data_IF_522205513259
#
_entry.id   IF_522205513259
#
_cell.length_a   1.000
_cell.length_b   1.000
_cell.length_c   1.000
_cell.angle_alpha   90.00
_cell.angle_beta   90.00
_cell.angle_gamma   90.00
#
_symmetry.space_group_name_H-M   'P 1'
#
loop_
_entity.id
_entity.type
_entity.pdbx_description
1 polymer ?
#
# COMPACT_ATOMS: atom_id res chain seq x y z
N UNK A 1 3.74 -15.94 7.63
CA UNK A 1 2.73 -16.09 6.46
C UNK A 1 1.41 -16.21 6.07
N UNK A 2 0.58 -15.05 5.70
CA UNK A 2 -0.96 -14.98 5.72
C UNK A 2 -1.09 -15.01 4.43
N UNK A 3 -2.71 -15.68 4.01
CA UNK A 3 -3.05 -15.29 2.93
C UNK A 3 -3.98 -14.38 2.87
N UNK A 4 -4.84 -14.31 1.86
CA UNK A 4 -5.26 -13.04 1.59
C UNK A 4 -6.39 -13.19 2.68
N UNK A 5 -7.40 -14.68 2.33
CA UNK A 5 -8.10 -14.96 2.59
C UNK A 5 -8.76 -14.70 4.54
N UNK A 6 -7.03 -15.10 4.97
CA UNK A 6 -7.00 -15.40 6.69
C UNK A 6 -7.33 -13.31 6.94
N UNK A 7 -6.24 -12.53 6.12
CA UNK A 7 -6.25 -11.14 6.15
C UNK A 7 -7.91 -10.67 6.11
N UNK A 8 -8.74 -11.18 5.06
CA UNK A 8 -10.34 -10.66 5.28
C UNK A 8 -10.84 -11.11 6.41
N UNK A 9 -10.86 -12.47 6.71
CA UNK A 9 -11.80 -13.07 7.60
C UNK A 9 -11.39 -11.91 9.29
N UNK A 10 -9.95 -11.82 9.18
CA UNK A 10 -9.30 -10.74 10.02
C UNK A 10 -9.89 -9.23 10.17
N UNK A 11 -10.10 -8.54 8.99
CA UNK A 11 -10.39 -7.40 8.97
C UNK A 11 -11.78 -6.67 8.27
N UNK A 12 -12.66 -7.97 8.09
CA UNK A 12 -13.76 -7.52 7.81
C UNK A 12 -14.99 -6.76 8.37
N UNK A 13 -15.89 -6.30 8.40
CA UNK A 13 -17.14 -5.60 8.75
C UNK A 13 -17.75 -6.80 9.92
N UNK A 14 -18.21 -8.11 9.33
CA UNK A 14 -18.16 -9.52 10.29
C UNK A 14 -17.09 -9.73 10.92
N UNK A 15 -16.11 -9.49 11.63
CA UNK A 15 -14.90 -10.04 12.33
C UNK A 15 -15.27 -9.39 13.11
N UNK A 16 -15.68 -8.38 13.48
CA UNK A 16 -15.88 -7.49 14.68
C UNK A 16 -16.49 -8.11 15.95
N UNK A 17 -16.14 -8.63 17.28
CA UNK A 17 -16.59 -8.66 18.27
C UNK A 17 -16.45 -10.23 18.54
N UNK A 18 -16.22 -10.95 17.21
CA UNK A 18 -16.02 -12.42 16.84
C UNK A 18 -14.79 -13.19 16.09
N UNK A 19 -13.87 -12.43 15.54
CA UNK A 19 -12.50 -12.69 15.50
C UNK A 19 -11.84 -12.06 16.63
N UNK A 20 -11.59 -12.75 17.57
CA UNK A 20 -10.62 -12.08 18.87
C UNK A 20 -9.28 -13.23 19.08
N UNK A 21 -9.29 -14.32 18.94
CA UNK A 21 -8.03 -14.30 18.94
C UNK A 21 -7.34 -14.76 17.78
N UNK A 22 -6.63 -15.16 17.24
CA UNK A 22 -5.79 -15.55 16.49
C UNK A 22 -5.79 -17.16 15.86
N UNK A 23 -6.20 -18.02 17.05
CA UNK A 23 -6.68 -19.34 16.32
C UNK A 23 -7.81 -19.48 15.88
N UNK A 24 -8.81 -17.90 15.55
CA UNK A 24 -10.40 -17.96 15.14
C UNK A 24 -9.88 -17.65 13.48
N UNK A 25 -8.45 -17.24 13.43
CA UNK A 25 -8.35 -16.93 11.92
C UNK A 25 -7.96 -17.83 11.33
N UNK A 26 -6.90 -18.66 11.68
CA UNK A 26 -6.69 -19.95 10.97
C UNK A 26 -6.37 -21.29 12.59
N UNK A 27 -6.47 -22.41 13.01
CA UNK A 27 -6.44 -22.88 13.69
C UNK A 27 -4.93 -23.69 14.12
N UNK A 28 -4.20 -23.30 12.86
CA UNK A 28 -2.71 -23.53 13.31
C UNK A 28 -2.21 -22.16 13.90
N UNK A 29 -2.70 -21.00 14.07
CA UNK A 29 -2.13 -19.86 14.94
C UNK A 29 -2.45 -20.41 16.04
N UNK A 30 -1.62 -19.60 17.20
CA UNK A 30 -1.62 -19.73 18.58
C UNK A 30 -3.15 -18.99 19.19
N UNK A 31 -3.37 -20.07 20.69
CA UNK A 31 -4.75 -19.49 21.05
C UNK A 31 -4.32 -18.02 21.74
N UNK A 32 -4.13 -16.96 21.15
CA UNK A 32 -3.84 -16.13 21.84
C UNK A 32 -4.75 -14.77 21.24
N UNK A 33 -4.95 -13.59 22.24
CA UNK A 33 -5.41 -12.68 21.98
C UNK A 33 -5.30 -11.69 20.05
N UNK A 34 -6.13 -11.24 19.79
CA UNK A 34 -5.45 -11.08 18.72
C UNK A 34 -5.84 -9.53 18.93
N UNK A 35 -4.47 -8.58 18.77
CA UNK A 35 -4.37 -7.17 18.81
C UNK A 35 -3.88 -6.36 17.70
N UNK A 36 -4.83 -5.37 17.15
CA UNK A 36 -4.95 -5.04 15.88
C UNK A 36 -4.88 -3.73 16.15
N UNK A 37 -4.08 -3.28 14.99
CA UNK A 37 -3.45 -1.86 14.77
C UNK A 37 -3.41 -1.28 13.06
N UNK A 38 -4.26 -0.10 12.97
CA UNK A 38 -4.40 0.54 11.74
C UNK A 38 -4.39 1.72 11.38
N UNK A 39 -4.58 2.36 10.52
CA UNK A 39 -4.36 3.57 9.60
C UNK A 39 -6.33 4.22 9.93
N UNK A 40 -6.27 5.35 10.38
CA UNK A 40 -8.20 5.64 10.69
C UNK A 40 -8.47 5.96 9.02
N UNK A 41 -9.49 6.25 9.33
CA UNK A 41 -10.74 6.49 8.34
C UNK A 41 -10.13 7.83 7.05
N UNK A 42 -8.90 8.97 7.52
CA UNK A 42 -8.93 9.52 6.69
C UNK A 42 -7.08 9.44 5.89
N UNK A 43 -7.03 7.72 6.03
CA UNK A 43 -5.80 7.46 5.04
C UNK A 43 -6.06 6.57 3.85
N UNK A 44 -5.34 7.10 3.33
CA UNK A 44 -5.57 6.53 2.07
C UNK A 44 -4.55 4.92 1.83
N UNK A 45 -3.93 4.83 2.91
CA UNK A 45 -3.59 3.42 3.35
C UNK A 45 -4.50 2.52 3.82
N UNK A 46 -5.76 2.88 4.65
CA UNK A 46 -7.20 2.21 4.67
C UNK A 46 -7.66 1.57 4.13
N UNK A 47 -7.54 2.68 3.10
CA UNK A 47 -8.93 2.98 2.21
C UNK A 47 -8.18 1.67 1.39
N UNK A 48 -6.77 2.22 0.68
CA UNK A 48 -6.50 0.80 -0.21
C UNK A 48 -6.42 -0.46 0.38
N UNK A 49 -6.14 -0.88 1.73
CA UNK A 49 -6.06 -1.95 2.19
C UNK A 49 -7.35 -2.74 2.35
N UNK A 50 -8.38 -1.74 2.88
CA UNK A 50 -9.92 -2.16 2.71
C UNK A 50 -10.50 -2.62 1.72
N UNK A 51 -9.98 -1.96 0.42
CA UNK A 51 -10.20 -2.51 -0.99
C UNK A 51 -9.69 -3.90 -1.26
N UNK A 52 -8.72 -3.69 -1.04
CA UNK A 52 -7.77 -5.13 -1.64
C UNK A 52 -7.72 -6.36 -0.68
N UNK A 53 -7.93 -6.42 0.43
CA UNK A 53 -8.68 -7.28 1.13
C UNK A 53 -10.19 -7.96 1.44
N UNK A 54 -10.85 -6.84 1.62
CA UNK A 54 -12.26 -6.92 1.87
C UNK A 54 -13.07 -6.81 0.21
N UNK A 55 -12.66 -6.23 -0.23
CA UNK A 55 -13.24 -5.73 -1.55
C UNK A 55 -14.27 -4.53 -1.88
N UNK A 56 -13.81 -3.80 -0.81
CA UNK A 56 -14.51 -2.27 -0.66
C UNK A 56 -13.41 -1.22 0.04
N UNK A 57 -13.59 -0.12 -0.56
CA UNK A 57 -12.31 1.11 0.33
C UNK A 57 -13.43 0.90 1.42
N UNK A 58 -13.14 1.33 2.57
CA UNK A 58 -13.38 1.69 3.88
C UNK A 58 -14.08 0.74 4.65
N UNK A 59 -14.40 -0.60 4.48
CA UNK A 59 -15.01 -1.50 5.02
C UNK A 59 -14.39 -2.42 5.77
N UNK A 60 -14.38 -2.33 6.67
CA UNK A 60 -13.10 -2.87 7.99
C UNK A 60 -14.19 -2.77 9.09
N UNK A 61 -13.57 -3.76 10.10
CA UNK A 61 -14.20 -3.95 11.36
C UNK A 61 -13.80 -2.61 12.52
N UNK A 62 -14.46 -2.17 12.96
CA UNK A 62 -13.89 -0.74 14.13
C UNK A 62 -13.39 -0.99 15.49
N UNK A 63 -13.59 -1.73 15.95
CA UNK A 63 -12.78 -2.56 17.31
C UNK A 63 -11.19 -2.86 16.94
N UNK A 64 -10.27 -2.42 16.31
CA UNK A 64 -8.83 -2.22 16.16
C UNK A 64 -8.81 -0.65 16.86
N UNK A 65 -7.33 -0.67 17.39
CA UNK A 65 -6.34 0.81 17.67
C UNK A 65 -6.35 1.41 16.54
N UNK A 66 -7.34 2.65 15.95
CA UNK A 66 -6.58 3.35 14.76
C UNK A 66 -5.87 4.50 15.23
N UNK A 67 -4.83 5.10 14.15
CA UNK A 67 -4.25 6.58 14.18
C UNK A 67 -4.19 6.74 13.16
N UNK A 68 -3.91 7.95 13.15
CA UNK A 68 -3.28 9.20 11.65
C UNK A 68 -1.81 8.58 11.80
N UNK A 69 -1.29 8.54 12.99
CA UNK A 69 0.21 8.76 13.23
C UNK A 69 0.89 7.45 12.95
N UNK A 70 1.42 7.03 11.98
CA UNK A 70 2.02 5.33 11.45
C UNK A 70 2.77 5.41 12.60
N UNK A 71 4.19 5.95 13.61
CA UNK A 71 5.09 6.26 14.48
C UNK A 71 3.88 5.27 15.26
N UNK A 72 3.02 5.98 15.96
CA UNK A 72 1.78 5.13 17.15
C UNK A 72 1.80 3.56 16.90
N UNK A 73 1.03 3.76 15.22
CA UNK A 73 0.97 2.34 14.89
C UNK A 73 2.00 1.25 15.11
N UNK A 74 3.19 1.96 14.59
CA UNK A 74 4.13 0.89 14.99
C UNK A 74 4.87 0.62 16.28
N UNK A 75 4.74 1.61 17.31
CA UNK A 75 4.98 1.12 18.60
C UNK A 75 3.72 0.09 19.47
N UNK A 76 2.42 0.43 18.93
CA UNK A 76 1.52 -0.55 19.30
C UNK A 76 1.59 -1.73 19.04
N UNK A 77 2.27 -1.95 17.38
CA UNK A 77 2.68 -3.61 16.57
C UNK A 77 3.97 -4.20 17.78
N UNK A 78 5.14 -3.45 17.65
CA UNK A 78 6.46 -3.50 18.60
C UNK A 78 6.10 -4.27 20.00
N UNK A 79 5.22 -3.05 20.64
CA UNK A 79 4.87 -3.40 22.36
C UNK A 79 3.97 -4.51 22.31
N UNK A 80 3.68 -4.97 21.81
CA UNK A 80 2.93 -6.51 21.90
C UNK A 80 2.97 -7.28 21.26
N UNK A 81 3.39 -8.58 21.73
CA UNK A 81 4.14 -9.76 20.82
C UNK A 81 2.66 -10.61 19.92
N UNK A 82 1.45 -10.58 20.10
CA UNK A 82 0.66 -10.81 19.73
C UNK A 82 -0.54 -9.80 18.89
N UNK A 83 0.09 -8.69 18.32
CA UNK A 83 -0.23 -7.67 17.56
C UNK A 83 -0.15 -7.95 16.30
N UNK A 84 -1.15 -7.46 15.35
CA UNK A 84 -0.70 -7.60 14.16
C UNK A 84 -1.65 -5.70 13.63
N UNK A 85 -0.57 -5.19 12.91
CA UNK A 85 -0.66 -4.01 11.99
C UNK A 85 -0.55 -3.60 10.41
N UNK A 86 -1.24 -2.67 10.17
CA UNK A 86 -1.14 -2.16 8.46
C UNK A 86 -0.37 -0.65 8.00
N UNK A 87 0.52 -0.71 7.77
CA UNK A 87 1.32 1.16 7.57
C UNK A 87 1.69 0.81 6.74
N UNK A 88 2.64 2.28 5.94
CA UNK A 88 3.33 2.17 5.01
C UNK A 88 5.17 1.77 5.35
N UNK A 89 5.01 0.81 3.74
CA UNK A 89 6.13 0.03 4.02
C UNK A 89 7.92 0.98 4.76
N UNK A 90 7.72 2.24 4.75
CA UNK A 90 8.98 3.22 4.80
C UNK A 90 8.66 2.94 7.00
N UNK A 91 8.21 3.14 7.15
CA UNK A 91 8.25 3.13 8.52
C UNK A 91 8.14 1.41 9.18
N UNK A 92 7.91 -0.06 8.58
CA UNK A 92 8.39 -1.33 8.73
C UNK A 92 10.28 -0.87 8.29
N UNK A 93 10.44 -0.21 7.26
CA UNK A 93 11.53 -0.25 6.67
C UNK A 93 12.76 0.26 7.98
N UNK A 94 12.23 1.23 8.44
CA UNK A 94 13.11 2.38 9.63
C UNK A 94 12.88 1.24 11.02
N UNK A 95 11.69 0.26 10.87
CA UNK A 95 12.01 -0.42 12.37
C UNK A 95 12.19 -2.26 12.39
N UNK A 96 13.28 -2.52 11.16
CA UNK A 96 13.05 -4.17 10.48
C UNK A 96 13.75 -4.82 11.72
N UNK A 97 14.83 -3.96 12.91
CA UNK A 97 15.00 -4.96 14.09
C UNK A 97 14.09 -5.13 15.73
N UNK A 98 12.92 -4.56 15.11
CA UNK A 98 12.05 -4.88 15.86
C UNK A 98 10.46 -5.37 15.54
N UNK A 99 10.38 -5.38 14.15
CA UNK A 99 9.24 -5.57 13.54
C UNK A 99 9.16 -7.03 12.76
N UNK A 100 8.59 -7.64 12.45
CA UNK A 100 8.51 -8.43 11.02
C UNK A 100 7.71 -8.28 10.21
N UNK A 101 7.91 -8.42 9.38
CA UNK A 101 6.68 -8.31 8.17
C UNK A 101 6.26 -9.76 7.71
N UNK A 102 4.91 -9.37 7.53
CA UNK A 102 4.24 -10.70 7.35
C UNK A 102 4.05 -11.30 5.85
N UNK A 103 4.84 -12.45 4.99
CA UNK A 103 4.76 -12.24 4.01
C UNK A 103 3.04 -12.99 3.27
N UNK A 104 2.54 -11.96 2.28
CA UNK A 104 1.54 -12.39 1.98
C UNK A 104 1.19 -13.99 0.68
N UNK A 105 0.09 -14.34 1.06
CA UNK A 105 -0.09 -15.38 -0.04
C UNK A 105 -1.21 -15.43 -1.04
N UNK A 106 -1.06 -14.35 -1.83
CA UNK A 106 -2.46 -14.93 -2.63
C UNK A 106 -2.97 -15.59 -3.48
N UNK A 107 -2.13 -16.71 -3.12
CA UNK A 107 -2.48 -18.04 -4.00
C UNK A 107 -1.54 -19.13 -4.74
N UNK A 108 -0.66 -17.88 -4.84
CA UNK A 108 0.75 -18.02 -5.30
C UNK A 108 1.93 -18.46 -4.56
N UNK A 109 1.89 -18.75 -3.30
CA UNK A 109 2.93 -18.68 -2.33
C UNK A 109 3.09 -17.08 -1.57
N UNK A 110 3.82 -17.38 -0.20
CA UNK A 110 3.49 -16.01 0.14
C UNK A 110 5.33 -15.72 -0.28
N UNK A 111 5.07 -14.05 -0.04
CA UNK A 111 5.71 -13.48 -0.69
C UNK A 111 5.98 -12.05 0.37
N UNK A 112 6.97 -11.69 1.12
CA UNK A 112 7.85 -10.96 1.35
C UNK A 112 7.92 -9.27 0.83
N UNK A 113 7.18 -8.41 1.52
CA UNK A 113 7.52 -7.07 1.05
C UNK A 113 9.09 -6.59 0.99
N UNK A 114 9.07 -6.15 -0.18
CA UNK A 114 10.47 -5.55 -0.68
C UNK A 114 10.79 -4.43 -1.77
N UNK A 115 11.42 -4.05 -2.56
CA UNK A 115 11.77 -3.13 -3.97
C UNK A 115 11.59 -4.55 -4.64
N UNK A 116 12.01 -5.15 -4.81
CA UNK A 116 11.92 -6.32 -5.84
C UNK A 116 10.76 -7.13 -6.21
N UNK A 117 10.19 -7.23 -5.00
CA UNK A 117 8.80 -7.77 -5.15
C UNK A 117 7.85 -6.75 -5.23
N UNK A 118 7.97 -6.13 -5.17
CA UNK A 118 7.13 -4.82 -5.34
C UNK A 118 7.71 -4.05 -6.92
N UNK A 119 8.42 -3.95 -7.19
CA UNK A 119 8.76 -3.61 -8.69
C UNK A 119 8.13 -5.21 -9.74
N UNK A 120 8.45 -5.91 -9.22
CA UNK A 120 8.15 -7.14 -10.04
C UNK A 120 6.39 -7.30 -10.04
N UNK A 121 5.82 -6.64 -9.25
CA UNK A 121 4.50 -7.51 -9.17
C UNK A 121 4.26 -8.72 -7.97
N UNK A 122 5.29 -9.40 -7.87
CA UNK A 122 4.98 -10.71 -6.98
C UNK A 122 4.08 -10.24 -5.71
N UNK A 123 4.52 -9.23 -4.86
CA UNK A 123 4.11 -8.71 -3.52
C UNK A 123 2.53 -7.82 -4.31
N UNK A 124 1.41 -8.83 -3.78
CA UNK A 124 0.80 -8.32 -4.84
C UNK A 124 -0.87 -8.86 -3.61
N UNK A 125 -1.45 -8.80 -3.25
CA UNK A 125 -2.71 -7.39 -3.67
C UNK A 125 -1.73 -5.85 -2.91
N UNK A 126 -0.83 -6.20 -1.96
CA UNK A 126 -1.13 -4.90 -0.37
C UNK A 126 0.31 -3.86 -1.49
N UNK A 127 0.64 -3.69 -2.49
CA UNK A 127 1.53 -2.81 -2.96
C UNK A 127 0.59 -1.78 -4.34
N UNK A 128 0.85 -0.53 -4.28
CA UNK A 128 -0.07 -0.13 -5.16
C UNK A 128 1.54 1.23 -5.41
N UNK A 129 1.25 1.65 -7.06
CA UNK A 129 1.83 3.08 -7.39
C UNK A 129 1.25 4.25 -6.46
N UNK A 130 1.92 5.09 -6.21
CA UNK A 130 1.45 6.36 -5.73
C UNK A 130 1.52 7.73 -7.31
N UNK A 131 0.32 8.21 -7.10
CA UNK A 131 0.22 9.35 -8.39
C UNK A 131 0.06 10.21 -7.54
N UNK A 132 0.25 11.72 -8.63
CA UNK A 132 0.32 12.95 -8.48
C UNK A 132 -0.27 13.58 -9.44
N UNK A 133 -0.90 14.43 -9.12
CA UNK A 133 -2.28 14.83 -9.81
C UNK A 133 -2.28 16.68 -9.95
N UNK A 134 -1.79 17.12 -11.18
CA UNK A 134 -1.56 18.36 -11.78
C UNK A 134 -2.61 19.00 -12.44
N UNK A 135 -2.60 20.14 -12.12
CA UNK A 135 -3.85 20.68 -12.84
C UNK A 135 -3.59 21.21 -14.25
N UNK A 136 -4.53 21.25 -15.37
CA UNK A 136 -3.95 21.14 -16.55
C UNK A 136 -3.77 23.07 -16.91
N UNK A 137 -4.33 23.80 -16.05
CA UNK A 137 -3.91 25.16 -15.80
C UNK A 137 -2.69 25.44 -15.10
N UNK A 138 -2.13 24.66 -14.38
CA UNK A 138 -1.20 25.14 -13.73
C UNK A 138 0.02 24.10 -14.14
N UNK A 139 -0.38 23.15 -15.39
CA UNK A 139 0.86 22.78 -16.06
C UNK A 139 1.65 23.28 -16.87
N UNK A 140 1.62 24.72 -17.08
CA UNK A 140 2.28 25.85 -18.21
C UNK A 140 3.41 26.75 -16.87
N UNK A 141 2.78 26.54 -15.40
CA UNK A 141 3.64 27.81 -14.93
C UNK A 141 5.10 27.02 -14.62
N UNK A 142 6.30 27.68 -14.79
CA UNK A 142 7.71 26.70 -14.36
C UNK A 142 7.89 26.55 -13.23
N UNK A 143 7.56 26.65 -12.20
CA UNK A 143 7.30 26.49 -10.99
C UNK A 143 6.77 24.83 -10.55
N UNK A 144 5.99 24.67 -11.49
CA UNK A 144 5.03 23.06 -11.13
C UNK A 144 6.03 22.34 -12.20
N UNK A 145 6.26 22.90 -13.46
CA UNK A 145 7.06 21.51 -14.31
C UNK A 145 8.51 21.54 -13.89
N UNK A 146 8.64 22.17 -12.98
CA UNK A 146 10.63 22.47 -12.81
C UNK A 146 9.92 21.29 -11.59
N UNK A 147 9.29 21.04 -10.73
CA UNK A 147 8.80 20.60 -9.53
C UNK A 147 8.57 19.04 -10.20
N UNK A 148 7.55 19.10 -11.21
CA UNK A 148 7.05 17.37 -11.85
C UNK A 148 8.56 16.84 -12.49
N UNK A 149 9.40 17.68 -12.82
CA UNK A 149 10.78 17.23 -13.53
C UNK A 149 11.55 16.81 -12.57
N UNK A 150 11.87 17.96 -11.62
CA UNK A 150 12.76 17.17 -10.79
C UNK A 150 12.28 16.07 -9.49
N UNK A 151 11.01 16.04 -9.15
CA UNK A 151 10.38 14.73 -8.78
C UNK A 151 10.12 13.41 -9.55
N UNK A 152 10.34 13.74 -10.66
CA UNK A 152 10.58 12.69 -11.79
C UNK A 152 12.28 12.06 -12.28
N UNK A 153 12.92 12.67 -11.93
CA UNK A 153 14.55 12.77 -12.26
C UNK A 153 14.70 12.46 -11.90
N UNK A 154 14.26 12.60 -9.65
CA UNK A 154 15.29 12.71 -8.41
C UNK A 154 15.11 11.02 -8.07
N UNK A 155 14.43 9.93 -8.49
CA UNK A 155 14.24 9.07 -7.86
C UNK A 155 14.67 8.06 -6.87
N UNK A 156 15.86 8.39 -6.40
CA UNK A 156 16.75 8.26 -5.64
C UNK A 156 16.36 9.08 -4.04
N UNK A 157 16.50 10.35 -4.37
CA UNK A 157 15.56 10.90 -2.81
C UNK A 157 13.95 10.40 -2.71
N UNK A 158 13.69 9.21 -3.81
CA UNK A 158 12.13 8.60 -2.95
C UNK A 158 12.27 7.75 -2.11
N UNK A 159 13.50 7.08 -2.25
CA UNK A 159 14.47 5.81 -1.29
C UNK A 159 14.31 6.27 0.04
N UNK A 160 15.43 7.51 -0.13
CA UNK A 160 15.77 8.37 1.28
C UNK A 160 14.50 8.86 1.92
N UNK A 161 13.20 9.16 1.57
CA UNK A 161 12.15 9.65 2.61
C UNK A 161 11.37 7.95 2.19
N UNK A 162 11.96 7.05 2.36
CA UNK A 162 11.37 5.46 2.76
C UNK A 162 10.05 4.94 1.54
N UNK A 163 10.04 5.49 0.62
CA UNK A 163 8.92 5.07 -0.43
C UNK A 163 10.42 4.14 -1.77
N UNK A 164 9.01 3.36 -2.38
CA UNK A 164 10.12 2.68 -3.39
C UNK A 164 10.19 3.60 -4.59
N UNK A 165 11.48 3.87 -5.05
CA UNK A 165 11.53 4.23 -6.19
C UNK A 165 10.86 3.72 -7.77
N UNK A 166 10.03 3.98 -8.53
CA UNK A 166 10.03 3.71 -9.66
C UNK A 166 10.77 3.57 -11.05
N UNK A 167 10.76 2.01 -11.84
CA UNK A 167 11.50 2.06 -12.99
C UNK A 167 11.55 3.64 -13.43
N UNK A 168 13.24 4.33 -14.20
CA UNK A 168 13.30 4.79 -15.09
C UNK A 168 12.88 4.92 -16.33
N UNK A 169 12.19 4.02 -16.56
CA UNK A 169 10.76 4.02 -17.61
C UNK A 169 9.97 4.68 -17.70
N UNK A 170 9.60 3.90 -15.90
CA UNK A 170 8.11 4.28 -15.48
C UNK A 170 8.03 5.91 -15.47
N UNK A 171 9.36 6.62 -14.73
CA UNK A 171 9.30 8.01 -14.71
C UNK A 171 9.47 8.68 -16.04
N UNK A 172 10.22 8.10 -16.79
CA UNK A 172 10.22 8.63 -18.20
C UNK A 172 8.73 8.94 -18.67
N UNK A 173 7.92 7.58 -18.63
CA UNK A 173 6.78 8.14 -19.49
C UNK A 173 6.38 8.83 -18.88
N UNK A 174 5.81 8.71 -17.65
CA UNK A 174 5.20 9.98 -16.94
C UNK A 174 5.64 11.23 -17.11
N UNK A 175 7.16 11.56 -17.38
CA UNK A 175 7.48 12.71 -17.40
C UNK A 175 7.21 13.57 -19.41
N UNK A 176 7.06 12.26 -20.16
CA UNK A 176 6.59 12.48 -21.46
C UNK A 176 5.27 13.02 -21.68
N UNK A 177 4.50 12.16 -20.90
CA UNK A 177 2.49 12.49 -20.58
C UNK A 177 2.44 13.92 -20.04
N UNK A 178 3.08 14.14 -19.19
CA UNK A 178 3.20 15.71 -19.02
C UNK A 178 3.62 16.76 -19.59
N UNK A 179 4.85 16.57 -20.64
CA UNK A 179 5.05 17.38 -21.89
C UNK A 179 4.44 17.54 -23.01
N UNK A 180 3.68 16.19 -23.06
CA UNK A 180 2.45 16.23 -24.25
C UNK A 180 1.22 16.81 -24.13
N UNK A 181 1.12 17.03 -22.53
CA UNK A 181 -0.33 17.69 -21.99
C UNK A 181 -1.32 16.34 -22.14
N UNK A 182 -1.11 15.03 -21.92
CA UNK A 182 -1.99 14.02 -21.81
C UNK A 182 -3.03 14.22 -20.74
N UNK A 183 -4.47 14.12 -20.98
CA UNK A 183 -5.15 14.60 -19.76
C UNK A 183 -5.89 13.23 -19.30
N UNK A 184 -6.69 13.11 -17.93
CA UNK A 184 -7.27 12.04 -17.14
C UNK A 184 -6.33 11.13 -16.47
N UNK A 185 -6.68 10.19 -17.21
CA UNK A 185 -6.33 8.71 -16.29
C UNK A 185 -6.69 7.81 -16.69
N UNK A 186 -5.78 6.65 -16.75
CA UNK A 186 -5.64 5.17 -17.22
C UNK A 186 -6.97 4.42 -16.95
N UNK A 187 -7.50 4.71 -15.43
CA UNK A 187 -8.51 3.99 -14.98
C UNK A 187 -9.40 3.96 -14.85
N UNK A 188 -10.18 4.83 -15.97
CA UNK A 188 -11.18 5.30 -16.25
C UNK A 188 -12.56 4.84 -14.80
N UNK A 189 -11.90 5.88 -13.90
CA UNK A 189 -12.53 6.12 -12.98
C UNK A 189 -12.60 5.34 -11.90
N UNK A 190 -12.50 4.04 -11.99
CA UNK A 190 -12.55 2.91 -11.79
C UNK A 190 -11.00 2.26 -10.78
N UNK A 191 -11.36 1.70 -9.55
CA UNK A 191 -9.61 1.47 -9.11
C UNK A 191 -9.50 0.28 -9.34
N UNK A 192 -8.15 0.11 -9.48
CA UNK A 192 -7.33 -0.74 -10.07
C UNK A 192 -6.42 -1.81 -8.99
N UNK A 193 -6.69 -2.52 -8.06
CA UNK A 193 -6.11 -2.80 -6.93
C UNK A 193 -5.19 -4.20 -7.41
N UNK A 194 -4.63 -3.76 -7.09
CA UNK A 194 -2.87 -5.27 -7.45
C UNK A 194 -2.68 -5.00 -8.65
N UNK A 195 -2.50 -3.98 -9.47
CA UNK A 195 -1.78 -3.59 -10.46
C UNK A 195 -0.25 -3.80 -10.57
N UNK A 196 0.32 -4.26 -11.25
CA UNK A 196 1.96 -4.10 -11.31
C UNK A 196 2.24 -2.82 -11.97
N UNK A 197 3.73 -2.60 -11.64
CA UNK A 197 4.07 -1.61 -12.55
C UNK A 197 4.17 -1.34 -13.91
N UNK A 198 4.98 -3.09 -14.76
CA UNK A 198 4.28 -3.39 -15.89
C UNK A 198 2.88 -2.82 -16.73
N UNK A 199 2.02 -3.60 -16.27
CA UNK A 199 0.54 -3.67 -16.36
C UNK A 199 -0.12 -2.14 -16.99
N UNK A 200 0.91 -1.03 -15.72
CA UNK A 200 0.27 0.35 -15.71
C UNK A 200 1.25 0.83 -16.60
N UNK A 201 2.29 0.63 -17.04
CA UNK A 201 3.03 1.32 -18.26
C UNK A 201 2.50 1.02 -19.39
N UNK A 202 1.83 -0.69 -19.23
CA UNK A 202 1.24 -0.45 -20.68
C UNK A 202 -0.31 -0.17 -21.20
N UNK A 203 -0.89 0.60 -19.86
CA UNK A 203 -2.06 1.31 -19.86
C UNK A 203 -2.01 2.57 -20.27
N UNK A 204 -0.74 3.38 -19.67
CA UNK A 204 -0.16 4.62 -20.31
C UNK A 204 0.06 4.94 -21.36
N UNK A 205 0.94 3.82 -22.09
CA UNK A 205 1.53 3.90 -23.11
C UNK A 205 0.27 3.87 -24.32
N UNK A 206 -0.69 3.69 -23.97
CA UNK A 206 -2.31 4.03 -24.59
C UNK A 206 -2.78 5.11 -25.07
N UNK A 207 -2.38 6.44 -23.69
CA UNK A 207 -3.22 7.52 -23.87
C UNK A 207 -2.03 8.32 -24.17
#
# INVERSE_FOLDING_TARGET
SMTVAELRKMWEPAAQGRITTWNQVNPKFPKEKLMLFGPGADSGTFDYFTEAINGKAKASRGDFTASEDDNTLVQGVESNKNALGYFGYAYYAAHKDKLTAVAIDNGKGPVSPSLENVTNGTYNPLSRPLFVYVRESSAKRPEVREFVQFMLTNGDLVGEVGYLPLPKSACALAWKHFQDGKLGTVFGGHPQVGITIEQLQALEGKL
#
